data_IF_635679560488
#
_entry.id   IF_635679560488
#
_cell.length_a   1.000
_cell.length_b   1.000
_cell.length_c   1.000
_cell.angle_alpha   90.00
_cell.angle_beta   90.00
_cell.angle_gamma   90.00
#
_symmetry.space_group_name_H-M   'P 1'
#
loop_
_entity.id
_entity.type
_entity.pdbx_description
1 polymer ?
#
# COMPACT_ATOMS: atom_id res chain seq x y z
N UNK A 1 15.76 58.69 -37.13
CA UNK A 1 14.86 57.72 -38.11
C UNK A 1 15.29 56.31 -37.80
N UNK A 2 14.36 55.53 -37.73
CA UNK A 2 14.71 53.59 -38.06
C UNK A 2 15.63 53.07 -37.96
N UNK A 3 15.75 52.24 -36.74
CA UNK A 3 15.32 51.35 -36.34
C UNK A 3 15.48 50.12 -36.93
N UNK A 4 16.16 49.20 -36.60
CA UNK A 4 15.92 47.26 -36.71
C UNK A 4 17.71 46.89 -35.82
N UNK A 5 17.21 46.33 -34.51
CA UNK A 5 17.74 45.88 -34.19
C UNK A 5 17.01 44.35 -33.80
N UNK A 6 17.47 43.53 -34.78
CA UNK A 6 16.85 42.23 -34.12
C UNK A 6 17.40 41.07 -32.92
N UNK A 7 16.22 41.55 -32.24
CA UNK A 7 16.42 40.53 -31.27
C UNK A 7 15.40 39.50 -31.21
N UNK A 8 15.84 38.25 -31.86
CA UNK A 8 15.31 36.99 -31.64
C UNK A 8 15.45 36.65 -30.59
N UNK A 9 15.06 36.49 -29.46
CA UNK A 9 15.07 36.01 -28.36
C UNK A 9 14.93 34.56 -28.78
N UNK A 10 15.79 33.35 -28.30
CA UNK A 10 15.77 32.16 -28.09
C UNK A 10 15.29 31.71 -27.62
N UNK A 11 13.65 31.44 -27.86
CA UNK A 11 12.85 30.49 -26.68
C UNK A 11 13.92 28.90 -26.35
N UNK A 12 14.30 28.70 -25.60
CA UNK A 12 14.91 27.72 -24.90
C UNK A 12 13.25 26.71 -24.89
N UNK A 13 13.19 25.91 -25.68
CA UNK A 13 12.02 25.12 -25.54
C UNK A 13 12.63 24.46 -24.23
N UNK A 14 11.80 24.69 -22.91
CA UNK A 14 11.86 23.90 -21.97
C UNK A 14 11.35 22.33 -22.50
N UNK A 15 11.49 21.63 -22.81
CA UNK A 15 11.14 20.04 -22.82
C UNK A 15 11.05 19.73 -21.50
N UNK A 16 10.37 19.69 -20.62
CA UNK A 16 9.72 19.39 -19.52
C UNK A 16 10.02 17.81 -19.19
N UNK A 17 10.78 16.93 -18.75
CA UNK A 17 10.85 15.61 -18.73
C UNK A 17 9.58 15.22 -18.68
N UNK A 18 8.79 14.27 -20.04
CA UNK A 18 7.77 13.75 -19.01
C UNK A 18 7.87 12.25 -18.14
N UNK A 19 7.40 12.55 -17.03
CA UNK A 19 7.67 11.95 -16.25
C UNK A 19 6.44 10.46 -16.42
N UNK A 20 6.86 9.59 -17.02
CA UNK A 20 5.81 8.58 -17.63
C UNK A 20 4.91 8.13 -16.27
N UNK A 21 3.26 8.42 -16.49
CA UNK A 21 2.85 8.69 -15.40
C UNK A 21 2.26 7.02 -14.87
N UNK A 22 2.63 6.45 -14.04
CA UNK A 22 2.11 5.22 -13.72
C UNK A 22 0.80 4.66 -13.38
N UNK A 23 0.79 3.81 -14.34
CA UNK A 23 -0.81 3.22 -14.19
C UNK A 23 -1.10 2.90 -12.98
N UNK A 24 -2.25 2.85 -12.74
CA UNK A 24 -3.20 2.36 -11.92
C UNK A 24 -2.87 0.59 -11.43
N UNK A 25 -2.41 0.02 -12.13
CA UNK A 25 -2.00 -1.31 -12.24
C UNK A 25 -0.29 -1.63 -11.46
N UNK A 26 0.21 -1.26 -12.36
CA UNK A 26 1.66 -0.88 -11.66
C UNK A 26 1.60 -0.23 -10.40
N UNK A 27 1.26 0.45 -10.34
CA UNK A 27 0.75 1.45 -8.76
C UNK A 27 0.25 0.42 -7.74
N UNK A 28 -0.80 -1.11 -8.07
CA UNK A 28 -0.98 -1.48 -6.87
C UNK A 28 -0.20 -2.87 -6.53
N UNK A 29 0.52 -3.45 -8.06
CA UNK A 29 1.43 -4.56 -7.84
C UNK A 29 3.19 -4.07 -7.26
N UNK A 30 3.04 -1.80 -7.07
CA UNK A 30 4.18 -1.90 -6.14
C UNK A 30 3.80 -1.87 -4.84
N UNK A 31 2.88 -1.35 -4.69
CA UNK A 31 2.20 -1.23 -2.90
C UNK A 31 1.86 -2.62 -2.70
N UNK A 32 1.19 -3.82 -3.64
CA UNK A 32 1.02 -5.25 -2.79
C UNK A 32 2.65 -5.66 -2.51
N UNK A 33 3.81 -5.68 -3.38
CA UNK A 33 4.76 -6.19 -3.13
C UNK A 33 5.39 -5.12 -1.59
N UNK A 34 5.37 -4.03 -1.56
CA UNK A 34 5.92 -3.55 -0.91
C UNK A 34 4.68 -4.16 0.94
N UNK A 35 3.58 -4.19 0.93
CA UNK A 35 3.01 -4.56 1.88
C UNK A 35 2.98 -6.08 2.15
N UNK A 36 4.02 -7.03 0.95
CA UNK A 36 4.15 -8.46 1.77
C UNK A 36 5.50 -8.04 2.90
N UNK A 37 6.64 -6.68 2.26
CA UNK A 37 7.59 -7.00 2.90
C UNK A 37 7.13 -6.54 4.46
N UNK A 38 6.10 -5.17 4.59
CA UNK A 38 6.11 -5.29 5.91
C UNK A 38 4.89 -6.25 6.61
N UNK A 39 3.69 -7.05 6.12
CA UNK A 39 3.45 -8.28 7.01
C UNK A 39 4.77 -8.86 7.38
N UNK A 40 6.20 -9.39 6.57
CA UNK A 40 6.75 -9.82 7.20
C UNK A 40 7.86 -9.00 8.45
N UNK A 41 8.09 -8.11 8.31
CA UNK A 41 8.57 -7.01 9.45
C UNK A 41 7.24 -7.10 11.09
N UNK A 42 5.97 -7.13 9.91
CA UNK A 42 5.10 -7.81 11.38
C UNK A 42 4.53 -8.63 12.20
N UNK A 43 5.49 -9.79 11.32
CA UNK A 43 5.22 -11.36 11.73
C UNK A 43 6.69 -11.39 13.02
N UNK A 44 7.42 -10.64 12.18
CA UNK A 44 8.92 -10.56 13.43
C UNK A 44 9.02 -9.93 14.72
N UNK A 45 7.84 -9.06 14.54
CA UNK A 45 7.48 -8.29 15.62
C UNK A 45 6.36 -8.83 16.73
N UNK A 46 5.24 -9.53 15.88
CA UNK A 46 4.33 -10.46 16.78
C UNK A 46 4.76 -11.90 16.28
N UNK A 47 4.92 -12.36 17.00
CA UNK A 47 5.22 -13.92 16.92
C UNK A 47 3.93 -14.67 16.04
N UNK A 48 3.64 -15.17 14.91
CA UNK A 48 3.04 -16.12 14.28
C UNK A 48 2.30 -17.47 15.30
N UNK A 49 3.19 -17.61 16.20
CA UNK A 49 2.83 -18.71 17.26
C UNK A 49 1.69 -18.48 18.01
N UNK A 50 1.58 -17.08 18.33
CA UNK A 50 0.37 -16.13 18.90
C UNK A 50 -0.90 -16.10 18.52
N UNK A 51 -1.15 -16.56 16.98
CA UNK A 51 -1.99 -15.90 16.21
C UNK A 51 -2.82 -17.64 15.56
N UNK A 52 -3.94 -17.14 15.16
CA UNK A 52 -4.61 -18.38 14.88
C UNK A 52 -3.75 -18.70 13.62
N UNK A 53 -4.03 -19.94 13.14
CA UNK A 53 -4.10 -20.33 12.14
C UNK A 53 -4.55 -19.84 10.92
N UNK A 54 -5.85 -20.09 10.92
CA UNK A 54 -6.98 -19.10 10.06
C UNK A 54 -6.56 -17.50 10.01
N UNK A 55 -6.14 -17.06 10.71
CA UNK A 55 -5.70 -15.80 10.59
C UNK A 55 -4.51 -15.20 9.41
N UNK A 56 -3.49 -16.09 9.69
CA UNK A 56 -1.86 -16.06 9.17
C UNK A 56 -2.31 -16.76 7.56
N UNK A 57 -3.75 -17.84 7.78
CA UNK A 57 -3.44 -17.91 6.11
C UNK A 57 -4.78 -17.04 5.22
N UNK A 58 -5.60 -16.15 5.62
CA UNK A 58 -6.24 -15.36 5.49
C UNK A 58 -5.42 -13.77 5.43
N UNK A 59 -4.24 -13.85 5.65
CA UNK A 59 -3.23 -12.77 5.09
C UNK A 59 -2.72 -13.55 4.17
N UNK A 60 -1.84 -14.90 3.97
CA UNK A 60 -1.13 -15.28 3.19
C UNK A 60 -2.14 -15.16 1.40
N UNK A 61 -3.40 -15.51 1.46
CA UNK A 61 -4.50 -14.93 0.93
C UNK A 61 -5.00 -13.79 0.11
N UNK A 62 -5.26 -13.02 1.31
CA UNK A 62 -5.01 -11.39 0.46
C UNK A 62 -3.77 -11.27 -0.38
N UNK A 63 -2.68 -11.75 0.19
CA UNK A 63 -1.14 -11.81 -0.74
C UNK A 63 -1.01 -12.56 -1.57
N UNK A 64 -1.48 -12.91 -1.81
CA UNK A 64 -1.83 -13.99 -3.13
C UNK A 64 -2.98 -13.48 -4.39
N UNK A 65 -4.00 -13.00 -4.06
CA UNK A 65 -4.72 -12.03 -4.62
C UNK A 65 -4.48 -10.87 -5.11
N UNK A 66 -3.00 -10.77 -4.86
CA UNK A 66 -2.54 -9.59 -5.51
C UNK A 66 -3.00 -8.35 -4.34
N UNK A 67 -3.13 -8.50 -3.34
CA UNK A 67 -3.50 -7.74 -2.13
C UNK A 67 -4.61 -6.44 -2.56
N UNK A 68 -5.99 -7.01 -2.93
CA UNK A 68 -7.00 -6.43 -3.27
C UNK A 68 -7.75 -7.84 -3.12
N UNK A 69 -8.67 -7.59 -2.02
CA UNK A 69 -9.60 -8.48 -0.96
C UNK A 69 -10.97 -8.21 -1.45
N UNK A 70 -11.44 -9.09 -2.17
CA UNK A 70 -13.02 -9.35 -2.07
C UNK A 70 -12.85 -10.19 -0.47
N UNK A 71 -12.37 -10.85 0.12
CA UNK A 71 -12.56 -11.11 1.45
C UNK A 71 -11.60 -10.82 2.45
N UNK A 72 -12.53 -10.25 3.67
CA UNK A 72 -11.95 -9.70 4.73
C UNK A 72 -11.21 -10.34 5.64
N UNK A 73 -10.04 -10.07 6.72
CA UNK A 73 -9.48 -10.96 7.43
C UNK A 73 -9.72 -9.72 8.66
N UNK A 74 -9.92 -11.04 9.97
CA UNK A 74 -10.79 -10.23 11.25
C UNK A 74 -9.77 -10.58 12.00
N UNK A 75 -8.85 -9.48 12.79
CA UNK A 75 -8.20 -10.10 14.12
C UNK A 75 -9.69 -10.22 15.26
N UNK A 76 -9.19 -10.92 16.14
CA UNK A 76 -10.08 -11.82 16.86
C UNK A 76 -9.37 -12.02 18.65
N UNK A 77 -7.76 -11.94 17.98
CA UNK A 77 -6.87 -12.25 19.49
C UNK A 77 -6.38 -10.87 19.71
N UNK A 78 -6.13 -10.92 21.27
CA UNK A 78 -4.89 -10.00 21.42
C UNK A 78 -3.58 -9.84 20.50
N UNK A 79 -2.75 -10.58 20.34
CA UNK A 79 -1.95 -10.86 19.36
C UNK A 79 -2.31 -10.49 17.79
N UNK A 80 -2.93 -10.74 17.12
CA UNK A 80 -3.82 -10.58 16.32
C UNK A 80 -4.39 -8.86 15.99
N UNK A 81 -4.91 -8.50 16.75
CA UNK A 81 -4.72 -6.60 17.37
C UNK A 81 -3.84 -6.10 17.11
N UNK A 82 -2.82 -6.15 17.33
CA UNK A 82 -1.40 -6.31 17.93
C UNK A 82 -0.61 -5.91 16.38
N UNK A 83 -0.81 -6.89 16.11
CA UNK A 83 -0.27 -7.28 14.41
C UNK A 83 -0.86 -6.18 13.58
N UNK A 84 -2.54 -6.38 13.65
CA UNK A 84 -3.20 -5.24 12.29
C UNK A 84 -2.76 -3.91 13.26
N UNK A 85 -2.56 -3.41 14.22
CA UNK A 85 -2.69 -2.36 14.30
C UNK A 85 -1.23 -1.73 14.02
N UNK A 86 -0.13 -2.71 14.68
CA UNK A 86 1.43 -2.21 13.64
C UNK A 86 0.80 -2.55 11.72
N UNK A 87 0.69 -3.16 11.78
CA UNK A 87 0.37 -3.10 10.07
C UNK A 87 -0.09 -2.07 9.49
N UNK A 88 -1.46 -1.37 10.14
CA UNK A 88 -2.19 -0.10 9.67
C UNK A 88 -1.23 0.94 9.86
N UNK A 89 -0.81 1.36 10.84
CA UNK A 89 0.54 2.24 10.84
C UNK A 89 1.71 2.26 9.67
N UNK A 90 2.11 1.07 9.90
CA UNK A 90 2.90 0.95 8.54
C UNK A 90 2.72 1.01 7.13
N UNK A 91 1.23 0.65 7.07
CA UNK A 91 0.56 1.50 5.53
C UNK A 91 0.32 2.83 5.55
N UNK A 92 -0.04 3.49 6.98
CA UNK A 92 -0.41 4.75 6.62
C UNK A 92 0.71 5.68 6.81
N UNK A 93 2.19 5.31 7.13
CA UNK A 93 3.14 5.61 7.03
C UNK A 93 3.93 5.84 5.63
N UNK A 94 3.60 4.72 4.97
CA UNK A 94 4.38 4.46 3.49
C UNK A 94 3.31 4.69 2.58
N UNK A 95 2.03 6.01 3.07
CA UNK A 95 1.34 6.68 2.35
C UNK A 95 0.26 5.48 1.30
N UNK A 96 -0.32 4.61 1.66
CA UNK A 96 -0.96 3.33 0.96
C UNK A 96 -2.36 3.38 1.61
N UNK A 97 -2.35 4.68 2.22
CA UNK A 97 -3.99 4.30 2.74
C UNK A 97 -4.89 3.47 3.72
N UNK A 98 -5.35 4.08 4.62
CA UNK A 98 -5.98 3.12 6.15
C UNK A 98 -6.81 2.34 5.37
N UNK A 99 -7.23 2.28 4.09
CA UNK A 99 -7.97 1.41 3.38
C UNK A 99 -7.65 0.69 2.70
N UNK A 100 -5.93 0.59 2.77
CA UNK A 100 -5.41 -0.75 2.09
C UNK A 100 -5.42 -1.90 2.48
N UNK A 101 -5.28 -1.98 3.90
CA UNK A 101 -5.38 -3.46 4.71
C UNK A 101 -6.13 -4.11 4.16
N UNK A 102 -6.90 -5.17 4.51
CA UNK A 102 -7.77 -6.37 4.32
C UNK A 102 -8.94 -6.45 5.63
N UNK A 103 -8.68 -5.49 6.90
CA UNK A 103 -9.36 -6.06 7.84
C UNK A 103 -10.54 -5.04 8.02
N UNK A 104 -11.49 -6.02 8.21
CA UNK A 104 -12.80 -5.75 8.24
C UNK A 104 -13.63 -7.08 9.54
N UNK A 105 -14.41 -6.75 10.38
CA UNK A 105 -14.96 -7.65 11.18
C UNK A 105 -16.36 -7.40 11.09
N UNK A 106 -17.14 -8.31 11.29
CA UNK A 106 -18.67 -8.71 10.84
C UNK A 106 -19.36 -7.82 12.32
N UNK A 107 -20.38 -7.23 12.35
CA UNK A 107 -20.85 -6.36 13.03
C UNK A 107 -21.66 -7.45 14.06
N UNK A 108 -21.44 -8.74 14.20
CA UNK A 108 -22.08 -9.58 15.66
C UNK A 108 -20.98 -10.62 15.88
N UNK A 109 -19.91 -10.05 15.81
CA UNK A 109 -19.09 -10.67 17.17
C UNK A 109 -18.83 -12.20 16.99
N UNK A 110 -18.98 -13.12 16.32
CA UNK A 110 -18.68 -14.26 16.19
C UNK A 110 -18.82 -14.89 14.76
N UNK A 111 -17.63 -16.07 14.37
CA UNK A 111 -16.52 -16.25 13.64
C UNK A 111 -17.09 -16.31 11.84
#
# INVERSE_FOLDING_TARGET
MSALLLGFVAAATMCSPAFAEETREQKRARRCAYYQEIIRVAFENVSRSQMRAGFVAEHDAFIKGGCFADKAVCPKTPAEFAFADILTMLTVSANMGSTFTPFRCPAGGSD
#
